data_IF_704457234851
#
_entry.id   IF_704457234851
#
_cell.length_a   1.000
_cell.length_b   1.000
_cell.length_c   1.000
_cell.angle_alpha   90.00
_cell.angle_beta   90.00
_cell.angle_gamma   90.00
#
_symmetry.space_group_name_H-M   'P 1'
#
loop_
_entity.id
_entity.type
_entity.pdbx_description
1 polymer ?
#
# COMPACT_ATOMS: atom_id res chain seq x y z
N UNK A 1 55.71 24.26 41.35
CA UNK A 1 57.33 24.23 40.46
C UNK A 1 56.62 24.75 39.02
N UNK A 2 57.06 24.80 37.80
CA UNK A 2 57.10 25.05 36.99
C UNK A 2 56.99 24.41 35.58
N UNK A 3 56.71 24.86 34.29
CA UNK A 3 56.01 25.90 33.98
C UNK A 3 54.72 25.44 33.44
N UNK A 4 53.89 25.92 32.04
CA UNK A 4 54.06 27.54 31.41
C UNK A 4 53.86 27.72 30.20
N UNK A 5 53.55 28.56 29.47
CA UNK A 5 52.85 28.47 28.04
C UNK A 5 52.22 28.02 26.78
N UNK A 6 51.14 27.85 26.16
CA UNK A 6 51.07 29.52 25.80
C UNK A 6 49.77 29.46 24.74
N UNK A 7 49.29 30.86 24.12
CA UNK A 7 48.47 30.80 22.94
C UNK A 7 49.24 30.57 21.82
N UNK A 8 48.52 30.62 20.56
CA UNK A 8 47.79 31.58 20.29
C UNK A 8 46.20 30.99 18.56
N UNK A 9 45.75 32.23 18.60
CA UNK A 9 44.73 32.05 17.50
C UNK A 9 44.16 31.11 16.44
N UNK A 10 42.58 31.46 16.34
CA UNK A 10 41.71 31.50 15.20
C UNK A 10 42.17 32.01 14.05
N UNK A 11 42.20 31.53 12.66
CA UNK A 11 41.62 32.58 11.66
C UNK A 11 40.38 32.62 11.24
N UNK A 12 39.60 33.89 11.09
CA UNK A 12 38.40 34.02 10.49
C UNK A 12 38.01 34.78 9.45
N UNK A 13 37.52 33.93 7.84
CA UNK A 13 37.46 34.76 6.64
C UNK A 13 36.74 32.86 5.80
N UNK A 14 36.35 33.00 5.05
CA UNK A 14 35.37 34.18 4.16
C UNK A 14 34.25 33.89 3.31
N UNK A 15 33.35 34.46 3.47
CA UNK A 15 31.82 34.10 2.59
C UNK A 15 32.01 34.25 1.65
N UNK A 16 31.65 33.67 0.26
CA UNK A 16 31.74 33.86 -1.35
C UNK A 16 30.13 33.61 -1.92
N UNK A 17 29.87 35.30 -1.93
CA UNK A 17 28.95 35.68 -3.06
C UNK A 17 28.35 35.57 -4.01
N UNK A 18 27.86 34.73 -4.97
CA UNK A 18 27.49 34.79 -6.02
C UNK A 18 25.94 34.82 -6.24
N UNK A 19 26.43 36.21 -6.91
CA UNK A 19 24.95 36.80 -7.30
C UNK A 19 25.30 36.35 -8.85
N UNK A 20 24.21 35.81 -9.76
CA UNK A 20 23.77 36.08 -10.86
C UNK A 20 22.35 36.23 -11.56
N UNK A 21 22.55 37.09 -12.23
CA UNK A 21 20.90 37.50 -12.65
C UNK A 21 20.72 37.36 -13.81
N UNK A 22 19.41 37.67 -15.11
CA UNK A 22 19.87 37.93 -16.29
C UNK A 22 18.62 36.34 -16.80
N UNK A 23 17.72 36.39 -17.71
CA UNK A 23 17.09 37.09 -18.24
C UNK A 23 15.61 37.13 -19.11
N UNK A 24 14.65 37.77 -19.22
CA UNK A 24 13.34 37.69 -19.30
C UNK A 24 13.20 37.71 -21.12
N UNK A 25 11.71 37.54 -21.49
CA UNK A 25 11.08 37.45 -22.47
C UNK A 25 11.72 37.76 -24.03
N UNK A 26 10.19 37.83 -24.92
CA UNK A 26 9.12 37.05 -25.13
C UNK A 26 8.64 36.81 -26.72
N UNK A 27 7.81 35.98 -26.31
CA UNK A 27 7.06 35.67 -27.61
C UNK A 27 5.97 34.30 -27.49
N UNK A 28 5.03 33.93 -28.44
CA UNK A 28 3.90 34.63 -28.92
C UNK A 28 2.95 34.24 -29.80
N UNK A 29 1.99 33.98 -29.45
CA UNK A 29 0.89 33.77 -30.56
C UNK A 29 1.03 32.37 -31.28
N UNK A 30 -0.63 32.01 -31.94
CA UNK A 30 -1.71 32.43 -31.32
C UNK A 30 -2.71 31.17 -32.15
N UNK A 31 -4.11 31.11 -32.10
CA UNK A 31 -4.83 30.45 -32.43
C UNK A 31 -5.14 29.10 -32.96
N UNK A 32 -6.24 28.14 -32.47
CA UNK A 32 -7.65 28.62 -32.74
C UNK A 32 -8.33 26.64 -32.76
N UNK A 33 -9.82 26.52 -33.04
CA UNK A 33 -10.86 27.32 -32.83
C UNK A 33 -12.22 26.42 -32.08
N UNK A 34 -13.71 26.59 -31.75
CA UNK A 34 -14.83 25.90 -31.38
C UNK A 34 -14.46 24.76 -30.44
N UNK A 35 -15.64 24.59 -29.47
CA UNK A 35 -16.58 25.48 -29.30
C UNK A 35 -18.35 24.99 -30.01
N UNK A 36 -18.55 24.39 -29.04
CA UNK A 36 -20.45 23.91 -29.12
C UNK A 36 -20.98 24.06 -27.29
N UNK A 37 -22.21 24.95 -28.00
CA UNK A 37 -23.01 24.93 -26.60
C UNK A 37 -24.22 23.78 -26.62
N UNK A 38 -24.65 23.22 -25.14
CA UNK A 38 -26.22 23.27 -25.25
C UNK A 38 -26.86 23.15 -23.70
N UNK A 39 -27.72 23.13 -23.27
CA UNK A 39 -28.02 23.73 -21.57
C UNK A 39 -28.64 22.71 -20.92
N UNK A 40 -28.87 23.44 -19.67
CA UNK A 40 -30.01 23.02 -18.84
C UNK A 40 -31.33 22.79 -19.11
N UNK A 41 -32.32 21.50 -18.88
CA UNK A 41 -33.46 21.91 -19.04
C UNK A 41 -34.15 21.03 -17.29
N UNK A 42 -35.00 22.18 -17.04
CA UNK A 42 -35.70 21.71 -15.84
C UNK A 42 -37.35 22.00 -15.74
N UNK A 43 -38.02 20.93 -15.81
CA UNK A 43 -39.68 20.87 -15.70
C UNK A 43 -40.26 19.14 -15.35
N UNK A 44 -40.43 18.92 -14.08
CA UNK A 44 -41.38 18.94 -13.76
C UNK A 44 -43.06 18.18 -13.86
N UNK A 45 -43.39 17.82 -12.71
CA UNK A 45 -44.69 16.15 -13.03
C UNK A 45 -44.33 15.72 -11.75
N UNK A 46 -44.46 15.48 -10.69
CA UNK A 46 -45.85 14.63 -10.35
C UNK A 46 -45.83 13.42 -11.02
N UNK A 47 -45.60 12.41 -9.60
CA UNK A 47 -46.44 12.02 -8.89
C UNK A 47 -46.25 11.39 -7.38
N UNK A 48 -46.83 11.14 -6.74
CA UNK A 48 -46.66 10.46 -5.27
C UNK A 48 -48.17 9.22 -5.26
N UNK A 49 -47.52 8.19 -4.88
CA UNK A 49 -47.80 6.96 -4.05
C UNK A 49 -47.10 7.06 -2.80
N UNK A 50 -48.06 6.33 -1.81
CA UNK A 50 -48.05 5.71 -0.51
C UNK A 50 -47.00 5.00 0.04
N UNK A 51 -46.20 5.01 1.00
CA UNK A 51 -46.01 3.78 1.77
C UNK A 51 -44.67 2.72 1.61
N UNK A 52 -43.58 2.92 2.15
CA UNK A 52 -42.57 2.29 2.06
C UNK A 52 -41.38 2.28 2.87
N UNK A 53 -41.57 2.56 4.19
CA UNK A 53 -40.86 2.85 5.16
C UNK A 53 -39.37 1.19 5.13
N UNK A 54 -38.98 0.44 3.88
CA UNK A 54 -38.18 -0.30 4.46
C UNK A 54 -37.05 0.38 4.84
N UNK A 55 -36.35 -0.19 5.70
CA UNK A 55 -35.13 0.24 6.05
C UNK A 55 -33.83 -0.61 5.80
N UNK A 56 -33.14 0.38 4.72
CA UNK A 56 -32.56 -0.61 4.42
C UNK A 56 -31.35 -1.46 4.96
N UNK A 57 -31.91 -2.86 5.08
CA UNK A 57 -31.66 -3.69 6.14
C UNK A 57 -29.83 -4.04 6.14
N UNK A 58 -29.13 -3.45 7.24
CA UNK A 58 -27.74 -3.01 6.95
C UNK A 58 -26.73 -3.78 7.02
N UNK A 59 -27.20 -5.25 7.36
CA UNK A 59 -26.22 -6.46 6.98
C UNK A 59 -25.44 -6.20 5.60
N UNK A 60 -23.89 -5.83 6.02
CA UNK A 60 -23.03 -6.62 5.29
C UNK A 60 -23.44 -7.44 4.55
N UNK A 61 -22.60 -7.86 3.10
CA UNK A 61 -23.03 -9.05 2.51
C UNK A 61 -21.54 -10.23 3.29
N UNK A 62 -22.26 -11.43 3.09
CA UNK A 62 -21.74 -12.13 4.14
C UNK A 62 -20.76 -12.90 3.41
N UNK A 63 -19.62 -12.50 4.42
CA UNK A 63 -18.14 -12.87 4.48
C UNK A 63 -17.51 -12.60 3.14
N UNK A 64 -17.23 -11.57 3.02
CA UNK A 64 -16.10 -10.56 2.06
C UNK A 64 -14.95 -12.00 1.90
N UNK A 65 -14.66 -12.47 0.96
CA UNK A 65 -13.58 -13.29 0.85
C UNK A 65 -12.08 -12.63 1.16
N UNK A 66 -11.05 -13.08 2.36
CA UNK A 66 -10.51 -12.88 2.66
C UNK A 66 -9.38 -12.87 1.84
N UNK A 67 -7.89 -12.13 1.99
CA UNK A 67 -6.68 -12.60 1.21
C UNK A 67 -6.02 -14.02 1.77
N UNK A 68 -5.80 -14.76 0.74
CA UNK A 68 -5.48 -16.83 1.26
C UNK A 68 -4.07 -16.16 1.74
N UNK A 69 -3.54 -17.08 2.61
CA UNK A 69 -2.57 -16.89 3.85
C UNK A 69 -0.79 -17.03 2.83
N UNK A 70 -0.66 -16.39 2.00
CA UNK A 70 0.73 -16.47 1.44
C UNK A 70 1.65 -15.86 2.86
N UNK A 71 2.64 -17.19 3.20
CA UNK A 71 3.49 -16.48 4.33
C UNK A 71 5.02 -16.81 3.11
N UNK A 72 5.03 -15.83 2.44
CA UNK A 72 6.40 -15.18 1.64
C UNK A 72 7.27 -14.84 2.77
N UNK A 73 8.49 -14.67 1.31
CA UNK A 73 9.37 -13.28 2.36
C UNK A 73 9.43 -11.91 2.32
N UNK A 74 8.15 -11.66 1.13
CA UNK A 74 8.25 -10.42 1.37
C UNK A 74 6.87 -9.56 1.46
N UNK A 75 7.30 -8.13 2.57
CA UNK A 75 6.03 -7.40 2.89
C UNK A 75 5.75 -6.14 2.17
N UNK A 76 4.85 -5.25 2.30
CA UNK A 76 4.86 -3.98 1.07
C UNK A 76 4.37 -3.23 2.25
N UNK A 77 4.95 -2.02 1.78
CA UNK A 77 4.30 -0.68 2.44
C UNK A 77 3.57 0.53 1.59
N UNK A 78 2.65 1.30 1.95
CA UNK A 78 2.57 2.11 0.66
C UNK A 78 2.73 3.54 1.88
N UNK A 79 3.47 4.60 0.87
CA UNK A 79 4.42 5.73 1.55
C UNK A 79 3.96 6.98 0.42
N UNK A 80 3.56 8.02 1.41
CA UNK A 80 3.57 9.45 0.47
C UNK A 80 4.48 10.21 0.70
N UNK A 81 5.81 10.40 -0.82
CA UNK A 81 7.10 11.50 -0.34
C UNK A 81 5.97 12.55 -0.39
N UNK A 82 7.04 13.71 0.43
CA UNK A 82 6.86 15.12 0.23
C UNK A 82 8.06 15.44 0.48
N UNK A 83 9.22 15.05 0.98
CA UNK A 83 10.71 15.89 1.15
C UNK A 83 11.22 14.28 0.93
N UNK A 84 12.64 14.66 -0.01
CA UNK A 84 13.97 13.66 0.06
C UNK A 84 14.59 13.92 1.20
N UNK A 85 14.76 14.91 1.94
CA UNK A 85 15.85 15.26 2.64
C UNK A 85 14.89 14.37 3.96
N UNK A 86 13.80 14.14 3.53
CA UNK A 86 13.07 12.80 5.09
C UNK A 86 12.55 11.64 4.16
N UNK A 87 13.10 10.95 3.61
CA UNK A 87 12.63 10.02 2.53
C UNK A 87 12.91 8.74 3.63
N UNK A 88 14.16 8.62 4.18
CA UNK A 88 14.97 7.45 4.44
C UNK A 88 14.54 6.73 5.73
N UNK A 89 14.10 7.56 7.30
CA UNK A 89 13.49 7.33 8.63
C UNK A 89 12.08 6.96 7.99
N UNK A 90 11.87 5.56 7.44
CA UNK A 90 10.86 4.57 8.17
C UNK A 90 10.86 4.75 9.38
N UNK A 91 11.89 4.37 10.44
CA UNK A 91 12.10 4.59 11.66
C UNK A 91 11.26 5.14 12.40
N UNK A 92 11.16 4.58 13.58
CA UNK A 92 9.80 5.10 15.01
C UNK A 92 10.77 5.29 16.60
N UNK A 93 10.58 5.87 16.96
CA UNK A 93 10.78 5.32 18.72
C UNK A 93 10.13 3.46 18.67
N UNK A 94 11.08 2.51 19.11
CA UNK A 94 10.66 1.33 19.64
C UNK A 94 10.06 1.53 21.33
N UNK A 95 9.22 0.97 21.63
CA UNK A 95 8.76 0.62 23.35
C UNK A 95 10.03 -0.86 23.09
N UNK A 96 10.75 -1.07 24.33
CA UNK A 96 11.35 -1.81 24.34
C UNK A 96 10.62 -2.48 25.79
N UNK A 97 10.95 -3.69 25.28
CA UNK A 97 9.72 -4.95 27.02
C UNK A 97 9.26 -4.65 26.69
N UNK A 98 8.34 -4.56 26.00
CA UNK A 98 6.53 -4.81 26.39
C UNK A 98 6.06 -6.33 26.11
N UNK A 99 5.32 -7.10 26.68
CA UNK A 99 4.79 -8.24 26.20
C UNK A 99 3.48 -8.10 25.25
N UNK A 100 3.21 -9.00 24.43
CA UNK A 100 1.90 -8.56 23.46
C UNK A 100 0.77 -8.79 23.93
N UNK A 101 0.41 -8.45 25.47
CA UNK A 101 -0.60 -8.25 25.79
C UNK A 101 -0.36 -6.20 26.10
N UNK A 102 0.87 -6.01 26.65
CA UNK A 102 0.58 -4.61 26.67
C UNK A 102 0.84 -3.86 25.68
N UNK A 103 1.52 -4.38 24.47
CA UNK A 103 1.69 -4.07 23.15
C UNK A 103 0.09 -3.80 22.54
N UNK A 104 -1.01 -4.96 22.77
CA UNK A 104 -2.08 -4.51 21.85
C UNK A 104 -2.84 -3.47 21.90
N UNK A 105 -2.93 -2.82 23.51
CA UNK A 105 -3.31 -1.11 23.29
C UNK A 105 -3.31 -0.31 22.38
N UNK A 106 -1.51 -0.14 22.49
CA UNK A 106 -0.99 0.41 20.93
C UNK A 106 -0.78 0.36 19.46
N UNK A 107 -1.36 -0.91 19.56
CA UNK A 107 -1.19 -1.85 17.80
C UNK A 107 -3.32 -1.34 17.74
N UNK A 108 -4.37 -1.31 18.64
CA UNK A 108 -5.53 -0.53 18.59
C UNK A 108 -5.14 0.83 18.12
N UNK A 109 -4.87 1.46 18.57
CA UNK A 109 -4.63 2.71 18.86
C UNK A 109 -3.87 2.64 17.73
N UNK A 110 -2.90 2.65 16.95
CA UNK A 110 -2.11 2.44 15.65
C UNK A 110 -3.07 2.78 14.46
N UNK A 111 -4.27 1.23 14.67
CA UNK A 111 -5.34 1.18 13.12
C UNK A 111 -5.95 2.06 13.50
N UNK A 112 -6.61 2.67 14.66
CA UNK A 112 -7.66 3.55 15.46
C UNK A 112 -7.59 5.23 14.86
N UNK A 113 -5.97 5.54 14.58
CA UNK A 113 -5.84 6.74 14.74
C UNK A 113 -4.11 7.21 13.17
N UNK A 114 -4.67 5.81 12.55
CA UNK A 114 -3.89 5.81 11.38
C UNK A 114 -2.82 6.25 11.45
N UNK A 115 -1.50 5.49 12.72
CA UNK A 115 -0.21 5.28 12.83
C UNK A 115 0.44 6.68 13.47
N UNK A 116 -0.33 8.00 13.63
CA UNK A 116 0.17 8.46 14.44
C UNK A 116 0.14 9.00 15.72
N UNK A 117 1.65 9.58 15.76
CA UNK A 117 1.85 9.08 17.21
C UNK A 117 2.59 7.87 18.26
N UNK A 118 2.82 6.73 17.69
CA UNK A 118 2.65 5.42 17.59
C UNK A 118 3.97 4.63 17.28
N UNK A 119 4.33 3.64 17.65
CA UNK A 119 6.01 2.96 18.27
C UNK A 119 5.65 1.88 16.43
N UNK A 120 4.80 2.15 15.51
CA UNK A 120 4.64 1.12 14.80
C UNK A 120 4.85 2.01 13.49
N UNK A 121 4.81 1.26 11.71
CA UNK A 121 4.56 1.32 10.84
C UNK A 121 3.29 0.18 9.94
N UNK A 122 2.32 0.58 9.74
CA UNK A 122 1.84 -0.11 8.60
C UNK A 122 2.27 -0.80 7.91
N UNK A 123 1.74 -1.98 7.80
CA UNK A 123 2.11 -2.74 6.42
C UNK A 123 1.24 -3.41 5.42
N UNK A 124 1.81 -4.53 4.96
CA UNK A 124 0.73 -5.52 4.42
C UNK A 124 1.49 -6.67 3.82
N UNK A 125 0.85 -7.90 4.18
CA UNK A 125 1.72 -9.21 3.52
C UNK A 125 0.58 -9.62 2.25
N UNK A 126 -0.26 -8.07 1.49
CA UNK A 126 -0.57 -8.73 0.36
C UNK A 126 -0.25 -7.04 -0.56
N UNK A 127 0.66 -7.48 -1.40
CA UNK A 127 0.83 -7.00 -2.88
C UNK A 127 -0.68 -6.18 -3.71
N UNK A 128 -1.62 -6.92 -3.34
CA UNK A 128 -2.85 -6.59 -4.31
C UNK A 128 -3.59 -5.38 -3.29
N UNK A 129 -3.15 -5.68 -1.83
CA UNK A 129 -3.97 -4.65 -0.95
C UNK A 129 -2.97 -2.89 -1.04
N UNK A 130 -1.70 -3.34 -1.30
CA UNK A 130 -0.62 -2.01 -1.60
C UNK A 130 -0.62 -1.68 -3.08
N UNK A 131 -1.33 -2.31 -3.86
CA UNK A 131 -1.65 -1.41 -5.39
C UNK A 131 -2.94 -0.76 -4.83
N UNK A 132 -4.03 -1.55 -4.44
CA UNK A 132 -5.36 -0.12 -3.77
C UNK A 132 -4.49 0.31 -2.72
N UNK A 133 -4.56 0.65 -1.87
CA UNK A 133 -4.01 1.50 -1.12
C UNK A 133 -2.88 2.49 -1.72
N UNK A 134 -2.28 2.51 -2.95
CA UNK A 134 -1.36 3.33 -3.61
C UNK A 134 -2.40 3.48 -4.57
N UNK A 135 -3.45 3.44 -5.21
CA UNK A 135 -4.42 4.36 -5.66
C UNK A 135 -4.95 5.06 -4.91
N UNK A 136 -5.54 4.70 -4.21
CA UNK A 136 -6.30 5.46 -2.90
C UNK A 136 -5.90 7.22 -2.30
N UNK A 137 -4.03 6.74 -2.75
CA UNK A 137 -3.35 8.24 -1.99
C UNK A 137 -3.48 8.78 -3.03
N UNK A 138 -3.27 8.36 -4.68
CA UNK A 138 -2.74 9.08 -5.16
C UNK A 138 -3.95 9.65 -5.57
N UNK A 139 -4.99 9.48 -5.54
CA UNK A 139 -6.29 9.91 -6.11
C UNK A 139 -6.57 10.68 -5.47
N UNK A 140 -6.75 11.10 -4.02
CA UNK A 140 -6.45 12.12 -2.43
C UNK A 140 -6.57 13.16 -3.06
N UNK A 141 -5.63 13.83 -3.65
CA UNK A 141 -5.90 15.09 -4.82
C UNK A 141 -5.66 14.70 -6.37
N UNK A 142 -7.39 14.50 -6.72
CA UNK A 142 -7.32 14.51 -8.35
C UNK A 142 -6.03 14.00 -9.10
N UNK A 143 -5.60 12.95 -8.01
CA UNK A 143 -4.03 12.28 -9.10
C UNK A 143 -2.94 13.18 -9.31
N UNK A 144 -2.77 14.62 -8.13
CA UNK A 144 -1.86 15.44 -8.26
C UNK A 144 -1.05 14.82 -7.23
N UNK A 145 -0.90 13.81 -6.67
CA UNK A 145 0.20 12.66 -5.60
C UNK A 145 0.64 11.66 -6.68
N UNK A 146 0.05 11.42 -7.95
CA UNK A 146 0.54 10.00 -8.24
C UNK A 146 1.97 10.10 -8.39
N UNK A 147 2.84 10.93 -8.77
CA UNK A 147 3.94 11.09 -8.75
C UNK A 147 4.79 10.66 -7.21
N UNK A 148 4.36 10.93 -5.84
CA UNK A 148 4.37 11.30 -5.01
C UNK A 148 4.57 9.64 -3.98
N UNK A 149 3.51 9.11 -4.50
CA UNK A 149 2.92 7.68 -3.58
C UNK A 149 4.15 6.44 -4.30
N UNK A 150 4.37 6.07 -3.32
CA UNK A 150 5.35 4.63 -3.41
C UNK A 150 4.76 3.73 -2.92
N UNK A 151 5.05 2.22 -3.20
CA UNK A 151 5.38 0.94 -2.74
C UNK A 151 6.47 0.65 -2.42
N UNK A 152 7.10 0.43 -0.73
CA UNK A 152 8.01 -0.22 -0.79
C UNK A 152 7.71 -1.35 -0.60
N UNK A 153 9.26 -2.75 -1.31
CA UNK A 153 8.95 -3.85 -1.07
C UNK A 153 10.06 -4.13 0.36
N UNK A 154 9.39 -4.94 0.49
CA UNK A 154 10.42 -5.13 2.06
C UNK A 154 10.68 -7.11 2.53
N UNK A 155 11.89 -7.17 2.18
CA UNK A 155 12.02 -8.31 2.96
C UNK A 155 12.50 -8.80 3.95
N UNK A 156 11.36 -9.20 5.14
CA UNK A 156 11.50 -10.06 6.09
C UNK A 156 12.82 -10.67 6.52
N UNK A 157 13.84 -11.17 6.04
CA UNK A 157 14.82 -11.94 6.69
C UNK A 157 15.94 -11.21 6.72
N UNK A 158 15.54 -10.03 6.74
CA UNK A 158 16.66 -8.94 7.29
C UNK A 158 16.45 -8.52 8.60
N UNK A 159 15.24 -8.64 8.77
CA UNK A 159 14.54 -7.85 10.40
C UNK A 159 14.42 -9.25 11.44
N UNK A 160 14.63 -9.04 12.79
CA UNK A 160 13.84 -9.58 13.47
C UNK A 160 12.42 -9.49 13.40
N UNK A 161 12.25 -11.30 13.92
CA UNK A 161 10.78 -11.75 14.06
C UNK A 161 9.87 -10.56 15.12
N UNK A 162 10.35 -10.62 16.18
CA UNK A 162 9.82 -9.80 17.55
C UNK A 162 9.31 -8.36 16.87
N UNK A 163 9.87 -7.54 16.00
CA UNK A 163 9.57 -6.28 14.91
C UNK A 163 8.76 -6.75 14.02
N UNK A 164 7.88 -7.45 13.56
CA UNK A 164 6.90 -7.68 12.74
C UNK A 164 5.74 -8.26 13.63
N UNK A 165 4.55 -7.79 13.31
CA UNK A 165 3.63 -7.98 14.30
C UNK A 165 2.36 -8.05 13.33
N UNK A 166 2.28 -9.48 12.61
CA UNK A 166 0.94 -10.01 11.58
C UNK A 166 -0.08 -10.21 12.35
N UNK A 167 -0.78 -9.16 11.98
CA UNK A 167 -2.02 -8.94 13.28
C UNK A 167 -3.38 -10.43 12.22
N UNK A 168 -2.53 -12.01 12.34
CA UNK A 168 -3.81 -12.96 11.78
C UNK A 168 -4.84 -13.03 12.49
N UNK A 169 -6.21 -13.41 12.35
CA UNK A 169 -7.19 -13.49 13.32
C UNK A 169 -7.47 -14.22 14.50
N UNK A 170 -6.25 -15.17 14.95
CA UNK A 170 -5.73 -15.86 15.41
C UNK A 170 -5.20 -15.22 17.13
N UNK A 171 -4.23 -13.96 16.58
CA UNK A 171 -3.41 -13.01 17.23
C UNK A 171 -4.58 -11.70 17.58
N UNK A 172 -5.54 -11.64 16.89
CA UNK A 172 -6.30 -10.37 16.96
C UNK A 172 -7.41 -11.35 18.07
N UNK A 173 -7.25 -12.37 18.14
CA UNK A 173 -8.66 -12.79 18.60
C UNK A 173 -8.00 -13.06 20.45
N UNK A 174 -6.55 -13.04 20.71
CA UNK A 174 -5.68 -13.01 21.68
C UNK A 174 -5.69 -11.58 22.17
N UNK A 175 -5.55 -10.81 21.76
CA UNK A 175 -5.36 -9.46 22.22
C UNK A 175 -6.88 -8.69 22.84
N UNK A 176 -6.98 -8.53 24.03
CA UNK A 176 -8.00 -8.09 24.96
C UNK A 176 -8.38 -6.96 24.41
N UNK A 177 -7.34 -5.76 23.74
CA UNK A 177 -7.82 -4.60 22.92
C UNK A 177 -8.54 -4.49 22.09
N UNK A 178 -8.34 -5.40 21.40
CA UNK A 178 -9.02 -5.22 20.03
C UNK A 178 -10.50 -5.91 19.87
N UNK A 179 -10.94 -6.82 21.10
CA UNK A 179 -12.54 -6.87 21.59
C UNK A 179 -12.99 -6.25 22.05
N UNK A 180 -12.52 -4.59 22.48
CA UNK A 180 -13.09 -3.21 22.74
C UNK A 180 -12.86 -2.48 22.31
N UNK A 181 -12.37 -2.39 21.06
CA UNK A 181 -12.33 -1.48 20.12
C UNK A 181 -14.03 -1.22 19.55
N UNK A 182 -14.23 -0.16 19.51
CA UNK A 182 -15.81 0.31 19.04
C UNK A 182 -15.59 0.63 17.28
N UNK A 183 -14.24 0.95 16.67
CA UNK A 183 -13.79 1.18 15.30
C UNK A 183 -13.66 -0.45 14.46
N UNK A 184 -14.16 -0.41 13.57
CA UNK A 184 -13.82 -1.99 12.85
C UNK A 184 -12.79 -2.38 12.52
N UNK A 185 -11.31 -1.90 13.33
CA UNK A 185 -10.12 -2.28 13.03
C UNK A 185 -9.64 -3.97 13.04
N UNK A 186 -10.24 -4.41 13.23
CA UNK A 186 -10.36 -6.33 13.09
C UNK A 186 -10.62 -6.48 11.71
N UNK A 187 -11.91 -5.61 11.59
CA UNK A 187 -12.52 -5.93 9.75
C UNK A 187 -11.38 -5.65 8.77
N UNK A 188 -11.08 -4.18 9.14
CA UNK A 188 -10.00 -3.58 8.37
C UNK A 188 -8.44 -4.31 8.62
N UNK A 189 -7.76 -4.55 9.28
CA UNK A 189 -6.57 -5.46 9.46
C UNK A 189 -6.58 -6.48 8.94
N UNK A 190 -7.54 -7.55 9.14
CA UNK A 190 -7.76 -8.86 8.62
C UNK A 190 -8.05 -8.69 6.80
N UNK A 191 -8.47 -7.77 6.39
CA UNK A 191 -8.90 -7.49 4.76
C UNK A 191 -7.34 -6.95 4.27
N UNK A 192 -6.85 -6.10 5.15
CA UNK A 192 -5.42 -5.24 5.24
C UNK A 192 -4.09 -6.49 5.33
N UNK A 193 -4.44 -7.42 5.87
CA UNK A 193 -3.47 -8.50 6.04
C UNK A 193 -2.31 -7.82 6.84
N UNK A 194 -2.60 -6.82 7.37
CA UNK A 194 -1.80 -5.86 8.20
C UNK A 194 -0.61 -6.43 9.07
N UNK A 195 0.29 -5.88 9.08
CA UNK A 195 1.60 -5.86 9.72
C UNK A 195 2.20 -4.38 10.33
N UNK A 196 2.10 -4.78 11.70
CA UNK A 196 3.12 -3.34 12.38
C UNK A 196 4.27 -3.76 12.56
N UNK A 197 5.25 -3.08 12.35
CA UNK A 197 6.80 -2.87 12.47
C UNK A 197 7.38 -2.16 13.37
N UNK A 198 7.99 -2.66 14.50
CA UNK A 198 8.10 -1.53 15.89
C UNK A 198 9.19 -0.94 15.54
N UNK A 199 9.38 0.02 16.20
CA UNK A 199 10.60 0.78 16.00
C UNK A 199 10.70 1.04 14.37
N UNK A 200 9.95 0.31 13.35
CA UNK A 200 9.51 0.66 11.89
C UNK A 200 10.26 -0.13 10.88
N UNK A 201 11.16 0.56 9.57
CA UNK A 201 10.95 -0.47 9.02
C UNK A 201 12.92 -0.02 8.48
N UNK A 202 14.20 -1.15 8.80
CA UNK A 202 15.14 -0.64 8.20
C UNK A 202 15.47 -0.19 6.74
N UNK A 203 16.02 0.65 6.42
CA UNK A 203 16.59 0.91 5.03
C UNK A 203 16.86 -0.07 4.13
N UNK A 204 18.21 -1.01 4.73
CA UNK A 204 18.88 -2.15 4.38
C UNK A 204 17.31 -3.58 3.90
N UNK A 205 16.37 -3.26 4.64
CA UNK A 205 15.52 -4.14 4.08
C UNK A 205 14.84 -3.82 3.28
N UNK A 206 14.33 -2.66 2.74
CA UNK A 206 13.76 -2.83 1.94
C UNK A 206 14.60 -2.70 0.50
N UNK A 207 14.31 -4.00 -0.29
CA UNK A 207 14.55 -4.14 -1.45
C UNK A 207 14.63 -3.80 -2.67
N UNK A 208 13.27 -2.86 -2.89
CA UNK A 208 12.96 -2.06 -3.55
C UNK A 208 12.16 -0.55 -3.36
N UNK A 209 11.92 0.41 -3.75
CA UNK A 209 11.04 1.66 -3.80
C UNK A 209 10.44 1.80 -5.47
N UNK A 210 9.22 1.71 -5.55
CA UNK A 210 8.42 1.45 -6.96
C UNK A 210 7.27 2.18 -6.74
N UNK A 211 7.46 3.56 -7.36
CA UNK A 211 6.43 4.94 -7.91
C UNK A 211 5.01 4.47 -8.39
N UNK A 212 4.44 5.06 -7.67
CA UNK A 212 2.57 4.87 -8.64
C UNK A 212 2.85 5.21 -10.03
N UNK A 213 3.33 6.14 -10.35
CA UNK A 213 3.62 6.55 -11.70
C UNK A 213 4.16 5.78 -12.11
N UNK A 214 4.86 4.72 -12.33
CA UNK A 214 5.53 3.59 -12.92
C UNK A 214 5.16 2.45 -13.14
N UNK A 215 3.78 1.89 -11.88
CA UNK A 215 2.78 0.59 -11.57
C UNK A 215 1.42 1.20 -12.32
N UNK A 216 0.62 2.22 -12.36
CA UNK A 216 -0.65 2.84 -12.57
C UNK A 216 -0.48 2.47 -14.51
N UNK A 217 0.19 2.48 -15.12
CA UNK A 217 -0.07 2.49 -16.49
C UNK A 217 0.09 0.89 -17.17
N UNK A 218 0.63 0.05 -16.45
CA UNK A 218 0.62 -1.37 -16.33
C UNK A 218 -0.10 -2.51 -15.73
N UNK A 219 -1.14 -1.92 -14.94
CA UNK A 219 -1.73 -2.97 -14.50
C UNK A 219 -2.52 -3.55 -15.04
N UNK A 220 -2.69 -4.80 -14.78
CA UNK A 220 -3.02 -5.86 -15.42
C UNK A 220 -5.01 -5.76 -15.26
N UNK A 221 -6.13 -6.04 -16.26
CA UNK A 221 -6.71 -5.77 -15.99
C UNK A 221 -8.07 -6.00 -15.35
N UNK A 222 -7.42 -6.87 -14.66
CA UNK A 222 -8.41 -7.21 -13.49
C UNK A 222 -7.89 -6.59 -12.03
N UNK A 223 -7.15 -6.08 -12.00
CA UNK A 223 -7.26 -4.64 -11.09
C UNK A 223 -8.60 -3.75 -11.30
N UNK A 224 -8.71 -3.76 -12.20
CA UNK A 224 -10.00 -2.42 -12.31
C UNK A 224 -10.25 -1.53 -12.12
N UNK A 225 -9.60 -0.71 -12.00
CA UNK A 225 -9.13 0.70 -10.90
C UNK A 225 -10.46 1.97 -11.38
N UNK A 226 -10.55 1.96 -12.84
CA UNK A 226 -11.88 2.48 -12.87
C UNK A 226 -13.02 1.61 -12.34
N UNK A 227 -13.50 0.48 -12.02
CA UNK A 227 -14.30 0.28 -11.14
C UNK A 227 -14.31 0.38 -9.86
N UNK A 228 -14.21 1.97 -9.89
CA UNK A 228 -14.49 2.78 -8.52
C UNK A 228 -14.27 2.63 -7.33
N UNK A 229 -13.03 2.84 -6.40
CA UNK A 229 -12.67 3.27 -4.89
C UNK A 229 -13.91 3.52 -4.27
N UNK A 230 -15.32 3.88 -4.60
CA UNK A 230 -16.62 4.13 -4.29
C UNK A 230 -17.13 2.78 -3.95
N UNK A 231 -16.96 1.54 -3.90
CA UNK A 231 -17.39 0.70 -3.49
C UNK A 231 -16.54 0.41 -2.02
N UNK A 232 -15.48 0.85 -2.07
CA UNK A 232 -14.93 0.43 -0.57
C UNK A 232 -13.97 -1.04 -1.17
N UNK A 233 -12.74 -0.86 0.37
CA UNK A 233 -11.71 -1.92 0.02
C UNK A 233 -12.09 -3.45 -0.10
N UNK A 234 -13.50 -3.81 0.56
CA UNK A 234 -13.83 -5.23 0.14
C UNK A 234 -13.80 -6.34 -0.50
N UNK A 235 -14.32 -5.10 -1.95
CA UNK A 235 -14.49 -5.97 -2.96
C UNK A 235 -13.22 -6.38 -3.80
N UNK A 236 -12.21 -5.88 -3.80
CA UNK A 236 -10.89 -6.22 -4.61
C UNK A 236 -10.12 -7.43 -4.46
N UNK A 237 -10.23 -8.19 -3.67
CA UNK A 237 -10.39 -9.44 -4.00
C UNK A 237 -11.25 -10.34 -4.52
N UNK A 238 -12.42 -9.65 -4.69
CA UNK A 238 -13.37 -10.83 -5.54
C UNK A 238 -12.92 -10.29 -6.95
N UNK A 239 -13.11 -8.94 -7.17
CA UNK A 239 -12.88 -8.09 -8.58
C UNK A 239 -11.63 -9.04 -8.98
N UNK A 240 -10.52 -9.67 -8.82
CA UNK A 240 -9.65 -10.57 -9.16
C UNK A 240 -9.62 -12.19 -9.51
N UNK A 241 -10.74 -12.44 -8.57
CA UNK A 241 -11.40 -13.56 -8.71
C UNK A 241 -12.46 -14.12 -10.08
N UNK A 242 -12.93 -12.91 -9.95
CA UNK A 242 -14.38 -13.14 -11.03
C UNK A 242 -13.51 -12.58 -12.42
N UNK A 243 -12.44 -12.25 -12.35
CA UNK A 243 -11.57 -12.46 -13.97
C UNK A 243 -10.83 -13.23 -14.17
N UNK A 244 -10.30 -13.73 -13.04
CA UNK A 244 -10.16 -15.50 -12.82
C UNK A 244 -11.29 -16.73 -14.08
N UNK A 245 -12.09 -15.98 -13.16
CA UNK A 245 -13.55 -17.05 -13.82
C UNK A 245 -14.40 -17.09 -14.99
N UNK A 246 -13.75 -15.99 -15.16
CA UNK A 246 -14.17 -15.09 -16.90
C UNK A 246 -13.05 -15.40 -17.80
N UNK A 247 -12.02 -15.30 -17.28
CA UNK A 247 -10.70 -15.08 -18.40
C UNK A 247 -9.97 -15.92 -18.71
N UNK A 248 -10.23 -17.27 -17.21
CA UNK A 248 -9.24 -18.14 -17.09
C UNK A 248 -8.31 -17.92 -16.42
N UNK A 249 -7.56 -19.07 -15.34
CA UNK A 249 -6.43 -18.98 -14.78
C UNK A 249 -4.95 -18.29 -15.71
N UNK A 250 -4.72 -19.43 -16.71
CA UNK A 250 -3.73 -19.06 -17.56
C UNK A 250 -3.26 -17.74 -18.10
N UNK A 251 -4.92 -17.23 -18.64
CA UNK A 251 -4.84 -15.31 -19.13
C UNK A 251 -4.18 -14.72 -17.94
N UNK A 252 -4.80 -14.93 -16.91
CA UNK A 252 -4.63 -14.14 -15.91
C UNK A 252 -3.34 -14.48 -15.25
N UNK A 253 -2.89 -15.37 -15.35
CA UNK A 253 -1.77 -15.62 -14.83
C UNK A 253 -0.52 -15.09 -15.74
N UNK A 254 -0.65 -14.84 -17.09
CA UNK A 254 -0.16 -14.24 -17.85
C UNK A 254 -0.04 -12.95 -18.01
N UNK A 255 -1.33 -12.30 -17.79
CA UNK A 255 -1.31 -11.19 -17.00
C UNK A 255 -0.39 -10.72 -16.11
N UNK A 256 -0.35 -11.53 -14.77
CA UNK A 256 0.47 -11.03 -13.65
C UNK A 256 1.71 -10.85 -14.38
N UNK A 257 2.49 -12.13 -15.03
CA UNK A 257 3.88 -12.71 -15.03
C UNK A 257 4.37 -11.36 -15.85
N UNK A 258 3.36 -10.45 -17.01
CA UNK A 258 3.97 -9.56 -17.46
C UNK A 258 3.83 -8.70 -17.17
N UNK A 259 2.82 -8.06 -15.85
CA UNK A 259 2.97 -7.29 -14.99
C UNK A 259 4.19 -6.88 -13.93
N UNK A 260 4.76 -8.24 -13.33
CA UNK A 260 5.79 -8.39 -12.75
C UNK A 260 6.97 -7.70 -13.68
N UNK A 261 7.16 -8.37 -14.85
CA UNK A 261 8.33 -8.14 -15.20
C UNK A 261 8.59 -6.76 -15.75
N UNK A 262 7.72 -6.59 -16.05
CA UNK A 262 7.77 -5.33 -17.17
C UNK A 262 7.80 -3.98 -16.22
N UNK A 263 7.09 -4.05 -14.80
CA UNK A 263 7.40 -3.19 -13.46
C UNK A 263 7.99 -3.25 -12.36
N UNK A 264 8.52 -4.41 -12.06
CA UNK A 264 8.94 -5.06 -11.02
C UNK A 264 10.66 -5.29 -10.95
N UNK A 265 10.89 -6.27 -12.02
CA UNK A 265 11.96 -6.31 -12.61
C UNK A 265 12.98 -5.84 -12.83
N UNK A 266 12.61 -4.37 -13.57
CA UNK A 266 13.62 -3.38 -13.72
C UNK A 266 14.31 -2.56 -12.81
N UNK A 267 13.23 -2.71 -11.51
CA UNK A 267 13.63 -1.84 -10.41
C UNK A 267 14.56 -2.94 -9.62
N UNK A 268 14.38 -4.02 -9.60
CA UNK A 268 14.61 -5.48 -8.71
C UNK A 268 16.40 -5.18 -9.30
N UNK A 269 16.48 -5.43 -10.60
CA UNK A 269 17.52 -5.19 -11.45
C UNK A 269 18.70 -4.01 -11.24
N UNK A 270 18.13 -3.35 -11.13
CA UNK A 270 18.66 -2.01 -11.24
C UNK A 270 18.99 -1.71 -9.37
N UNK A 271 18.59 -2.42 -8.19
CA UNK A 271 18.79 -2.60 -6.79
C UNK A 271 20.30 -4.07 -6.79
N UNK A 272 19.59 -4.90 -7.57
CA UNK A 272 20.78 -6.13 -7.10
C UNK A 272 20.95 -6.79 -8.51
N UNK A 273 22.99 -6.83 -8.41
CA UNK A 273 23.68 -7.42 -9.81
C UNK A 273 23.54 -9.11 -9.66
N UNK A 274 22.78 -9.90 -8.77
CA UNK A 274 22.37 -10.71 -8.37
C UNK A 274 21.17 -11.45 -9.69
N UNK A 275 21.54 -11.88 -10.49
CA UNK A 275 20.21 -12.47 -11.85
C UNK A 275 19.04 -13.56 -10.69
N UNK A 276 19.84 -14.60 -9.89
CA UNK A 276 19.38 -15.35 -9.15
C UNK A 276 18.24 -15.32 -8.14
N UNK A 277 18.75 -13.66 -7.46
CA UNK A 277 18.03 -13.53 -6.34
C UNK A 277 17.21 -12.82 -6.85
N UNK A 278 17.13 -11.48 -7.95
CA UNK A 278 15.84 -10.96 -8.66
C UNK A 278 14.99 -11.82 -9.32
N UNK A 279 15.15 -13.10 -9.53
CA UNK A 279 14.56 -14.37 -10.37
C UNK A 279 13.90 -14.63 -9.13
N UNK A 280 14.74 -14.88 -7.69
CA UNK A 280 14.26 -15.16 -6.42
C UNK A 280 12.84 -13.96 -6.20
N UNK A 281 12.91 -12.93 -6.33
CA UNK A 281 12.18 -11.84 -5.48
C UNK A 281 11.22 -11.81 -7.15
N UNK A 282 11.22 -11.73 -8.36
CA UNK A 282 10.23 -11.97 -9.13
C UNK A 282 9.08 -13.17 -9.03
N UNK A 283 9.85 -14.27 -8.82
CA UNK A 283 8.69 -15.67 -8.47
C UNK A 283 8.21 -15.29 -7.19
N UNK A 284 8.54 -14.48 -6.32
CA UNK A 284 7.64 -14.31 -5.06
C UNK A 284 6.54 -13.59 -5.27
N UNK A 285 6.55 -12.30 -6.18
CA UNK A 285 5.81 -11.57 -6.50
C UNK A 285 4.70 -12.17 -7.47
N UNK A 286 4.92 -13.05 -8.50
CA UNK A 286 4.09 -13.73 -8.99
C UNK A 286 3.31 -14.29 -7.92
N UNK A 287 3.43 -15.34 -7.15
CA UNK A 287 3.05 -16.25 -6.42
C UNK A 287 2.33 -15.62 -5.47
N UNK A 288 3.28 -14.17 -5.12
CA UNK A 288 2.39 -13.48 -3.95
C UNK A 288 0.82 -12.99 -5.16
N UNK A 289 0.34 -12.56 -5.80
CA UNK A 289 -0.66 -12.02 -6.36
C UNK A 289 -1.52 -13.77 -6.62
N UNK A 290 -0.84 -14.44 -7.68
CA UNK A 290 -1.38 -15.69 -7.72
C UNK A 290 -2.05 -16.37 -7.02
N UNK A 291 -1.92 -16.34 -5.49
CA UNK A 291 -2.32 -16.87 -4.75
C UNK A 291 -3.63 -16.41 -4.26
N UNK A 292 -4.10 -15.46 -4.66
CA UNK A 292 -5.34 -14.63 -4.49
C UNK A 292 -6.26 -15.44 -5.57
N UNK A 293 -5.99 -16.44 -6.64
CA UNK A 293 -6.87 -16.83 -7.61
C UNK A 293 -7.44 -18.01 -7.41
N UNK A 294 -7.03 -19.12 -6.43
CA UNK A 294 -6.89 -20.38 -6.25
C UNK A 294 -7.78 -20.99 -4.91
N UNK A 295 -8.68 -20.74 -4.54
CA UNK A 295 -9.33 -20.93 -3.51
C UNK A 295 -10.18 -22.01 -3.66
N UNK A 296 -11.34 -21.39 -5.04
CA UNK A 296 -12.12 -22.56 -5.22
C UNK A 296 -11.75 -24.08 -5.71
N UNK A 297 -11.22 -24.09 -6.43
CA UNK A 297 -10.50 -25.11 -6.67
C UNK A 297 -9.97 -26.02 -5.47
N UNK A 298 -9.71 -25.43 -3.80
CA UNK A 298 -9.12 -26.29 -3.25
C UNK A 298 -10.88 -26.84 -2.30
N UNK A 299 -12.15 -26.17 -2.26
CA UNK A 299 -13.11 -26.75 -2.02
C UNK A 299 -13.68 -27.52 -2.62
N UNK A 300 -13.60 -27.80 -4.20
CA UNK A 300 -13.73 -28.29 -5.44
C UNK A 300 -13.16 -29.86 -5.46
N UNK A 301 -11.60 -29.63 -4.98
CA UNK A 301 -10.86 -30.76 -4.80
C UNK A 301 -11.50 -31.72 -3.83
N UNK A 302 -11.34 -31.03 -2.92
CA UNK A 302 -11.47 -31.22 -1.44
C UNK A 302 -13.25 -32.12 -1.59
N UNK A 303 -14.37 -31.52 -2.25
CA UNK A 303 -15.53 -31.74 -2.55
C UNK A 303 -15.78 -33.46 -3.45
N UNK A 304 -14.72 -33.60 -4.19
CA UNK A 304 -14.34 -34.56 -5.22
C UNK A 304 -13.41 -35.73 -4.18
N UNK A 305 -12.39 -35.11 -3.48
CA UNK A 305 -11.39 -36.34 -2.93
C UNK A 305 -12.55 -36.97 -1.37
N UNK A 306 -13.85 -36.26 -1.22
CA UNK A 306 -14.58 -36.55 0.09
C UNK A 306 -15.69 -37.26 -0.37
N UNK A 307 -15.75 -37.81 -1.87
CA UNK A 307 -16.65 -38.70 -2.97
C UNK A 307 -15.76 -39.81 -3.39
N UNK A 308 -14.86 -40.33 -2.72
CA UNK A 308 -14.42 -41.74 -3.33
C UNK A 308 -13.88 -42.34 -2.14
#
# INVERSE_FOLDING_TARGET
MAPGSQHPSTPSRSSSTTTSQYRSTPGSQSLSTSGHRNPFIRSQGLDTPSRGHSTPSRNPPSSVPLAPPFNGPLLFRVIEGHNPAAENSQECEPLMDLTEAELGPYMVKHLEDWGKGTPFRSGTLALLWALWEALRRSDFDNGRRANRVEILIIDRRGMPDDMIHVLSERRIKKIPAFQRSEKPVRSWALHAREVLFQGGIPDESIIARVRWSEIRDYLPRFFGLDAKLQKGYSYRFEDCRKWCRVHGAEATRAEIENFIEEVFRPVLSTAFKNVVLVDGYVYNLQKHLSSHLLEDDLEELSSQIGRL
#
